data_IF_786306521531
#
_entry.id   IF_786306521531
#
_cell.length_a   1.000
_cell.length_b   1.000
_cell.length_c   1.000
_cell.angle_alpha   90.00
_cell.angle_beta   90.00
_cell.angle_gamma   90.00
#
_symmetry.space_group_name_H-M   'P 1'
#
loop_
_entity.id
_entity.type
_entity.pdbx_description
1 polymer ?
#
# COMPACT_ATOMS: atom_id res chain seq x y z
N UNK A 1 -18.02 -3.00 -24.31
CA UNK A 1 -17.27 -4.33 -23.29
C UNK A 1 -18.10 -3.83 -21.59
N UNK A 2 -18.77 -5.17 -21.44
CA UNK A 2 -19.23 -4.51 -19.74
C UNK A 2 -17.85 -4.99 -19.41
N UNK A 3 -17.13 -4.40 -18.22
CA UNK A 3 -15.99 -4.49 -17.23
C UNK A 3 -17.27 -4.91 -15.71
N UNK A 4 -16.41 -6.25 -15.39
CA UNK A 4 -16.30 -6.28 -14.19
C UNK A 4 -15.63 -6.07 -13.44
N UNK A 5 -16.35 -5.72 -11.72
CA UNK A 5 -15.24 -5.79 -10.80
C UNK A 5 -15.08 -6.58 -10.22
N UNK A 6 -13.97 -7.63 -9.98
CA UNK A 6 -14.08 -8.48 -8.83
C UNK A 6 -14.51 -7.91 -7.86
N UNK A 7 -14.92 -9.02 -6.89
CA UNK A 7 -14.99 -9.04 -5.37
C UNK A 7 -13.44 -9.20 -4.40
N UNK A 8 -13.69 -8.23 -3.58
CA UNK A 8 -12.30 -8.62 -2.24
C UNK A 8 -11.92 -10.10 -2.28
N UNK A 9 -12.61 -11.17 -1.98
CA UNK A 9 -12.79 -12.73 -1.98
C UNK A 9 -11.34 -13.15 -2.84
N UNK A 10 -12.03 -12.52 -3.91
CA UNK A 10 -11.10 -13.13 -5.39
C UNK A 10 -9.72 -12.46 -5.70
N UNK A 11 -10.03 -11.23 -5.34
CA UNK A 11 -8.51 -10.46 -5.46
C UNK A 11 -7.68 -11.02 -4.12
N UNK A 12 -8.16 -11.48 -3.08
CA UNK A 12 -7.32 -11.84 -2.07
C UNK A 12 -6.51 -13.34 -1.99
N UNK A 13 -7.64 -14.52 -2.64
CA UNK A 13 -7.16 -15.32 -3.19
C UNK A 13 -6.26 -14.94 -4.36
N UNK A 14 -6.20 -14.40 -5.11
CA UNK A 14 -5.39 -14.54 -6.66
C UNK A 14 -4.01 -13.76 -5.83
N UNK A 15 -3.97 -12.74 -4.97
CA UNK A 15 -2.94 -12.41 -4.68
C UNK A 15 -2.39 -13.63 -4.07
N UNK A 16 -2.79 -14.52 -3.12
CA UNK A 16 -2.24 -15.82 -2.29
C UNK A 16 -1.88 -16.19 -3.52
N UNK A 17 -2.03 -16.83 -4.27
CA UNK A 17 -1.47 -17.50 -6.08
C UNK A 17 -0.54 -17.23 -5.87
N UNK A 18 -0.88 -15.88 -6.67
CA UNK A 18 0.24 -14.83 -6.65
C UNK A 18 1.83 -15.51 -6.00
N UNK A 19 1.70 -14.62 -4.58
CA UNK A 19 2.47 -14.90 -3.74
C UNK A 19 2.91 -16.39 -3.25
N UNK A 20 2.39 -17.26 -3.53
CA UNK A 20 2.75 -18.79 -3.41
C UNK A 20 3.58 -19.36 -4.40
N UNK A 21 3.33 -18.74 -5.87
CA UNK A 21 4.29 -18.69 -7.15
C UNK A 21 5.48 -18.10 -6.70
N UNK A 22 5.64 -16.34 -6.76
CA UNK A 22 6.52 -15.29 -6.38
C UNK A 22 6.42 -14.80 -4.95
N UNK A 23 6.92 -15.57 -3.87
CA UNK A 23 7.07 -14.86 -2.46
C UNK A 23 7.55 -13.62 -2.04
N UNK A 24 8.56 -13.05 -3.27
CA UNK A 24 9.19 -11.55 -3.24
C UNK A 24 8.46 -11.08 -4.69
N UNK A 25 8.06 -9.59 -4.67
CA UNK A 25 7.44 -9.08 -6.01
C UNK A 25 8.15 -7.70 -5.24
N UNK A 26 8.55 -6.61 -6.63
CA UNK A 26 9.69 -5.98 -6.36
C UNK A 26 9.43 -4.22 -6.24
N UNK A 27 7.53 -4.86 -6.94
CA UNK A 27 6.77 -3.20 -7.42
C UNK A 27 5.87 -3.87 -7.36
N UNK A 28 4.86 -2.55 -7.23
CA UNK A 28 3.16 -2.66 -7.36
C UNK A 28 2.68 -3.17 -8.60
N UNK A 29 3.18 -2.45 -9.69
CA UNK A 29 3.23 -2.71 -11.27
C UNK A 29 3.41 -4.26 -11.49
N UNK A 30 4.50 -5.06 -10.92
CA UNK A 30 4.40 -6.66 -11.35
C UNK A 30 3.71 -7.45 -10.88
N UNK A 31 2.99 -6.77 -9.09
CA UNK A 31 1.97 -7.33 -8.20
C UNK A 31 0.55 -7.05 -9.05
N UNK A 32 0.51 -5.87 -9.83
CA UNK A 32 -0.79 -5.90 -10.44
C UNK A 32 -0.97 -6.53 -11.65
N UNK A 33 0.06 -6.90 -12.85
CA UNK A 33 0.08 -7.70 -13.66
C UNK A 33 0.29 -9.08 -13.13
N UNK A 34 0.31 -9.60 -12.16
CA UNK A 34 0.20 -10.76 -11.54
C UNK A 34 -1.28 -11.67 -11.48
N UNK A 35 -1.68 -10.56 -10.68
CA UNK A 35 -2.99 -10.58 -10.05
C UNK A 35 -4.02 -9.95 -11.11
N UNK A 36 -3.74 -9.37 -11.99
CA UNK A 36 -4.90 -9.46 -13.05
C UNK A 36 -4.73 -10.37 -13.79
N UNK A 37 -3.63 -10.88 -14.65
CA UNK A 37 -3.52 -12.18 -15.71
C UNK A 37 -4.19 -13.56 -14.58
N UNK A 38 -4.31 -13.70 -12.98
CA UNK A 38 -4.69 -14.79 -12.63
C UNK A 38 -6.07 -14.38 -12.65
N UNK A 39 -6.60 -13.54 -12.13
CA UNK A 39 -7.83 -13.21 -12.53
C UNK A 39 -8.87 -12.96 -13.73
N UNK A 40 -8.18 -12.72 -14.83
CA UNK A 40 -8.75 -13.38 -16.10
C UNK A 40 -8.91 -14.37 -16.79
N UNK A 41 -8.50 -15.43 -15.47
CA UNK A 41 -7.97 -16.23 -15.85
C UNK A 41 -9.22 -17.25 -15.36
N UNK A 42 -10.14 -16.49 -14.42
CA UNK A 42 -11.87 -16.67 -13.77
C UNK A 42 -12.67 -16.39 -14.39
N UNK A 43 -12.67 -14.62 -15.24
CA UNK A 43 -13.56 -13.73 -15.86
C UNK A 43 -12.35 -13.03 -16.83
N UNK A 44 -12.30 -13.03 -18.04
CA UNK A 44 -12.09 -12.11 -19.10
C UNK A 44 -11.82 -11.16 -18.83
N UNK A 45 -13.03 -10.22 -17.94
CA UNK A 45 -14.11 -8.74 -17.96
C UNK A 45 -13.30 -8.09 -17.01
N UNK A 46 -12.72 -9.07 -16.11
CA UNK A 46 -12.27 -8.61 -14.40
C UNK A 46 -11.46 -7.63 -14.68
N UNK A 47 -12.02 -6.63 -13.95
CA UNK A 47 -10.46 -5.22 -14.23
C UNK A 47 -10.34 -4.51 -12.55
N UNK A 48 -9.02 -4.25 -12.06
CA UNK A 48 -8.99 -3.92 -11.01
C UNK A 48 -7.82 -2.98 -10.82
N UNK A 49 -7.75 -1.80 -10.51
CA UNK A 49 -6.63 -1.14 -9.99
C UNK A 49 -5.35 -1.99 -8.94
N UNK A 50 -4.07 -1.05 -9.17
CA UNK A 50 -3.00 -1.72 -8.46
C UNK A 50 -3.35 -1.35 -7.00
N UNK A 51 -3.98 0.14 -6.90
CA UNK A 51 -4.41 0.81 -5.57
C UNK A 51 -5.60 -0.25 -5.10
N UNK A 52 -6.43 -1.12 -5.28
CA UNK A 52 -7.31 -1.50 -4.98
C UNK A 52 -6.87 -3.04 -4.38
N UNK A 53 -5.62 -3.43 -4.96
CA UNK A 53 -5.09 -4.93 -5.00
C UNK A 53 -4.51 -4.41 -3.53
N UNK A 54 -3.86 -3.54 -3.68
CA UNK A 54 -2.85 -3.35 -2.41
C UNK A 54 -3.65 -2.82 -1.37
N UNK A 55 -4.38 -2.16 -1.49
CA UNK A 55 -6.00 -2.16 -0.25
C UNK A 55 -6.36 -2.99 0.28
N UNK A 56 -6.54 -4.10 -0.43
CA UNK A 56 -7.37 -5.28 -0.06
C UNK A 56 -6.32 -6.29 0.63
N UNK A 57 -4.77 -6.58 -0.52
CA UNK A 57 -4.29 -7.08 0.26
C UNK A 57 -3.29 -6.68 1.91
N UNK A 58 -3.38 -5.44 2.42
CA UNK A 58 -3.10 -4.73 3.29
C UNK A 58 -4.47 -4.84 4.36
N UNK A 59 -5.36 -4.83 3.32
CA UNK A 59 -6.82 -4.94 4.67
C UNK A 59 -6.81 -6.34 5.32
N UNK A 60 -6.93 -7.24 4.55
CA UNK A 60 -6.99 -8.74 4.88
C UNK A 60 -5.56 -9.28 5.79
N UNK A 61 -4.31 -8.34 5.91
CA UNK A 61 -2.97 -9.07 5.87
C UNK A 61 -2.27 -10.19 5.30
N UNK A 62 -3.10 -9.92 3.93
CA UNK A 62 -2.18 -11.15 3.52
C UNK A 62 -0.62 -11.03 3.01
N UNK A 63 0.19 -9.88 3.06
CA UNK A 63 1.88 -9.55 2.56
C UNK A 63 2.09 -8.89 3.83
N UNK A 64 3.47 -9.10 3.76
CA UNK A 64 4.20 -7.88 4.22
C UNK A 64 4.63 -6.84 3.36
N UNK A 65 4.46 -5.69 3.25
CA UNK A 65 4.86 -4.30 2.74
C UNK A 65 5.56 -3.68 3.36
N UNK A 66 7.20 -3.66 2.38
CA UNK A 66 8.02 -2.51 2.52
C UNK A 66 8.01 -1.39 1.86
N UNK A 67 8.17 -0.59 2.16
CA UNK A 67 7.96 1.21 1.70
C UNK A 67 9.07 1.47 1.42
N UNK A 68 9.55 2.09 0.36
CA UNK A 68 10.86 3.13 -0.28
C UNK A 68 10.25 4.21 -0.56
N UNK A 69 10.65 5.00 0.31
CA UNK A 69 10.56 6.56 0.25
C UNK A 69 11.73 7.11 -0.96
N UNK A 70 10.88 8.54 -1.28
CA UNK A 70 11.48 9.12 -1.80
C UNK A 70 11.19 10.73 -1.34
N UNK A 71 12.58 11.17 -1.17
CA UNK A 71 12.37 12.73 -0.46
C UNK A 71 11.73 13.55 -1.70
N UNK A 72 11.23 14.44 -1.57
CA UNK A 72 10.33 15.84 -2.05
C UNK A 72 10.30 16.96 -0.74
N UNK A 73 10.82 18.06 -1.67
CA UNK A 73 10.79 19.46 -1.23
C UNK A 73 9.48 20.10 -0.91
N UNK A 74 8.41 19.42 -1.07
CA UNK A 74 7.07 19.76 -1.05
C UNK A 74 6.45 19.29 0.30
N UNK A 75 5.65 20.43 1.20
CA UNK A 75 4.94 20.28 2.48
C UNK A 75 4.62 18.78 2.26
N UNK A 76 3.61 17.73 3.04
CA UNK A 76 2.88 16.58 2.75
C UNK A 76 1.78 17.00 3.70
N UNK A 77 0.66 17.53 2.88
CA UNK A 77 -0.44 17.57 3.28
C UNK A 77 -1.43 16.83 3.15
N UNK A 78 -1.03 15.18 3.27
CA UNK A 78 -1.89 14.10 2.79
C UNK A 78 -2.53 14.50 4.65
N UNK A 79 -4.18 14.64 4.50
CA UNK A 79 -4.71 13.92 5.51
C UNK A 79 -5.67 12.67 5.80
N UNK A 80 -5.10 11.53 4.55
CA UNK A 80 -5.41 10.07 4.58
C UNK A 80 -4.00 9.49 4.24
N UNK A 81 -3.79 8.04 4.82
CA UNK A 81 -2.26 7.64 3.91
C UNK A 81 -2.25 7.23 2.48
N UNK A 82 -1.38 7.72 1.79
CA UNK A 82 -0.89 7.54 0.23
C UNK A 82 -1.08 6.26 0.09
N UNK A 83 -0.63 5.07 0.53
CA UNK A 83 -0.54 3.73 0.77
C UNK A 83 -1.89 2.85 0.59
N UNK A 84 -2.77 3.39 1.96
CA UNK A 84 -3.84 2.21 2.04
C UNK A 84 -5.13 2.97 2.56
N UNK A 85 -4.98 4.56 2.64
CA UNK A 85 -6.06 5.75 3.32
C UNK A 85 -6.48 5.56 4.61
N UNK A 86 -5.99 4.82 5.08
CA UNK A 86 -6.25 4.52 6.63
C UNK A 86 -5.95 5.96 7.38
N UNK A 87 -6.54 6.58 8.58
CA UNK A 87 -5.71 7.32 9.40
C UNK A 87 -3.97 7.40 9.71
N UNK A 88 -3.93 8.66 9.40
CA UNK A 88 -2.52 8.94 10.06
C UNK A 88 -2.33 9.45 11.45
N UNK A 89 -1.67 9.32 12.33
CA UNK A 89 -1.74 9.31 13.91
C UNK A 89 -0.15 10.44 13.56
N UNK A 90 -0.13 11.14 14.08
CA UNK A 90 0.65 12.89 14.26
C UNK A 90 1.64 12.11 15.92
N UNK A 91 2.96 12.20 15.25
CA UNK A 91 3.89 12.20 16.36
C UNK A 91 4.40 13.57 16.94
N UNK A 92 4.33 14.11 17.62
CA UNK A 92 4.76 15.19 18.14
C UNK A 92 5.70 15.46 19.72
N UNK A 93 6.59 15.89 19.25
CA UNK A 93 7.59 16.16 20.15
C UNK A 93 7.39 17.53 21.36
N UNK A 94 7.85 17.79 22.45
CA UNK A 94 7.75 19.34 23.07
C UNK A 94 9.48 19.66 22.93
N UNK A 95 9.57 21.08 22.27
CA UNK A 95 10.98 21.52 22.36
C UNK A 95 11.01 21.97 23.71
N UNK A 96 12.44 22.62 23.62
CA UNK A 96 13.22 22.92 25.02
C UNK A 96 12.40 24.57 25.28
N UNK A 97 11.65 25.41 24.51
CA UNK A 97 11.15 26.45 25.10
C UNK A 97 9.51 25.94 25.47
N UNK A 98 9.19 24.82 25.37
CA UNK A 98 7.52 24.08 25.66
C UNK A 98 6.55 24.25 24.18
N UNK A 99 6.98 24.42 22.98
CA UNK A 99 6.23 24.61 22.45
C UNK A 99 6.19 22.95 21.70
N UNK A 100 5.51 22.57 20.47
CA UNK A 100 5.15 21.29 19.97
C UNK A 100 5.27 21.15 18.43
N UNK A 101 6.45 20.88 18.19
CA UNK A 101 6.69 20.36 16.72
C UNK A 101 5.84 19.03 16.22
N UNK A 102 5.29 18.56 15.28
CA UNK A 102 5.10 17.52 14.68
C UNK A 102 6.34 16.69 13.80
N UNK A 103 7.04 15.53 14.30
CA UNK A 103 8.47 15.05 13.92
C UNK A 103 7.92 14.05 13.02
N UNK A 104 6.30 13.07 12.66
CA UNK A 104 6.70 12.55 11.60
C UNK A 104 4.69 12.28 11.82
N UNK A 105 4.30 11.90 10.50
CA UNK A 105 3.15 11.31 10.71
C UNK A 105 2.69 9.56 10.32
N UNK A 106 2.52 8.57 11.10
CA UNK A 106 2.57 7.07 11.07
C UNK A 106 1.03 6.45 10.95
N UNK A 107 1.22 5.22 10.00
CA UNK A 107 0.05 5.00 9.24
C UNK A 107 0.07 3.58 10.27
N UNK A 108 -0.61 3.37 11.25
CA UNK A 108 -0.76 2.10 11.90
C UNK A 108 -0.98 0.60 11.06
N UNK A 109 -1.51 0.88 10.20
CA UNK A 109 -2.35 0.22 9.37
C UNK A 109 -1.17 -0.85 8.28
N UNK A 110 -0.51 0.42 7.70
CA UNK A 110 0.29 -0.43 6.64
C UNK A 110 2.15 0.45 6.93
N UNK A 111 2.38 0.51 7.81
CA UNK A 111 3.83 0.96 8.38
C UNK A 111 4.36 2.18 7.54
N UNK A 112 3.57 2.81 6.96
CA UNK A 112 3.52 4.08 6.60
C UNK A 112 4.03 5.19 7.63
N UNK A 113 5.50 5.61 7.49
CA UNK A 113 6.18 6.90 7.79
C UNK A 113 6.18 8.34 7.01
N UNK A 114 5.58 9.50 7.06
CA UNK A 114 6.25 10.35 6.62
C UNK A 114 6.99 11.40 7.68
N UNK A 115 8.26 11.21 7.48
CA UNK A 115 8.80 11.98 8.79
C UNK A 115 8.62 13.38 8.32
N UNK A 116 8.82 14.42 9.19
CA UNK A 116 8.52 16.14 8.93
C UNK A 116 9.81 16.50 7.90
N UNK A 117 8.89 16.74 6.48
CA UNK A 117 9.07 17.39 5.65
C UNK A 117 9.81 16.67 4.02
N UNK A 118 9.13 15.53 3.98
CA UNK A 118 9.59 15.33 2.53
C UNK A 118 9.31 13.48 2.11
N UNK A 119 8.79 12.63 2.57
CA UNK A 119 8.92 10.93 2.11
C UNK A 119 7.50 10.99 1.38
N UNK A 120 7.69 10.64 0.09
CA UNK A 120 6.59 10.15 -0.73
C UNK A 120 7.16 8.97 -0.86
N UNK A 121 5.51 7.84 -0.85
CA UNK A 121 6.30 6.65 -1.36
C UNK A 121 6.60 6.28 -3.06
N UNK A 122 7.71 5.64 -2.49
CA UNK A 122 8.47 5.93 -4.50
C UNK A 122 8.04 4.03 -4.80
N UNK A 123 8.15 3.49 -4.63
CA UNK A 123 8.06 1.54 -4.69
C UNK A 123 7.90 1.00 -3.79
N UNK A 124 6.93 0.09 -3.42
CA UNK A 124 6.67 -1.11 -3.03
C UNK A 124 7.22 -2.51 -3.22
N UNK A 125 7.86 -3.24 -2.03
CA UNK A 125 8.17 -4.36 -2.11
C UNK A 125 7.38 -5.34 -1.17
N UNK A 126 7.21 -5.94 -2.02
CA UNK A 126 5.71 -7.01 -1.16
C UNK A 126 6.25 -8.44 -0.97
N UNK A 127 6.24 -8.85 0.03
CA UNK A 127 6.63 -10.35 0.61
C UNK A 127 5.71 -11.05 1.06
N UNK A 128 5.86 -12.56 0.16
CA UNK A 128 4.53 -13.68 1.29
C UNK A 128 4.64 -13.29 2.81
N UNK A 129 3.77 -13.80 3.42
CA UNK A 129 3.95 -13.31 5.08
C UNK A 129 3.93 -15.17 5.39
N UNK A 130 4.98 -15.53 6.26
CA UNK A 130 5.33 -16.81 7.01
C UNK A 130 4.46 -17.27 7.57
#
# INVERSE_FOLDING_TARGET
MSYRIPKDYEIAKAIDNCLTRSPRIRSQTVLNELVQTELMCVDENFRVSGERIRKVGIKNGLFNLEIRYAHTDAPMDYVKCPVCRGQLESIRNMTLDGDTVELSRICSRCGYNAKSGATRPARYIITRRD
#
